data_IF_250662334466
#
_entry.id   IF_250662334466
#
_cell.length_a   1.000
_cell.length_b   1.000
_cell.length_c   1.000
_cell.angle_alpha   90.00
_cell.angle_beta   90.00
_cell.angle_gamma   90.00
#
_symmetry.space_group_name_H-M   'P 1'
#
loop_
_entity.id
_entity.type
_entity.pdbx_description
1 polymer ?
#
# COMPACT_ATOMS: atom_id res chain seq x y z
N UNK A 1 25.08 -3.08 -3.48
CA UNK A 1 23.63 -3.20 -3.13
C UNK A 1 23.18 -4.75 -3.93
N UNK A 2 22.75 -5.53 -2.61
CA UNK A 2 21.60 -6.75 -2.83
C UNK A 2 20.45 -6.10 -3.73
N UNK A 3 20.30 -7.05 -4.20
CA UNK A 3 18.28 -6.85 -5.16
C UNK A 3 17.89 -7.67 -4.08
N UNK A 4 16.32 -7.10 -3.52
CA UNK A 4 15.72 -8.28 -3.37
C UNK A 4 14.02 -7.77 -3.91
N UNK A 5 14.01 -8.81 -4.59
CA UNK A 5 12.18 -8.89 -4.98
C UNK A 5 11.39 -9.42 -4.03
N UNK A 6 10.19 -8.02 -3.66
CA UNK A 6 9.03 -8.22 -2.65
C UNK A 6 7.81 -8.20 -3.73
N UNK A 7 7.22 -9.29 -3.41
CA UNK A 7 5.54 -9.63 -4.33
C UNK A 7 4.81 -9.71 -3.22
N UNK A 8 3.58 -8.26 -3.29
CA UNK A 8 2.48 -8.76 -2.14
C UNK A 8 1.52 -8.60 -3.38
N UNK A 9 0.56 -9.57 -2.83
CA UNK A 9 -0.98 -9.60 -3.84
C UNK A 9 -1.72 -9.84 -2.62
N UNK A 10 -3.36 -8.74 -2.98
CA UNK A 10 -4.12 -8.93 -2.11
C UNK A 10 -5.39 -9.33 -2.93
N UNK A 11 -6.39 -9.72 -2.63
CA UNK A 11 -7.74 -10.35 -2.57
C UNK A 11 -8.19 -10.20 -1.37
N UNK A 12 -9.24 -9.15 -2.13
CA UNK A 12 -9.68 -8.51 -0.91
C UNK A 12 -11.72 -8.40 -0.90
N UNK A 13 -12.51 -9.25 0.12
CA UNK A 13 -13.67 -8.97 -0.03
C UNK A 13 -13.72 -7.47 0.69
N UNK A 14 -14.28 -6.49 -0.08
CA UNK A 14 -14.75 -5.27 -0.03
C UNK A 14 -16.50 -4.78 -0.02
N UNK A 15 -16.84 -3.86 0.84
CA UNK A 15 -17.88 -3.19 0.27
C UNK A 15 -18.32 -2.98 -0.88
N UNK A 16 -19.73 -3.31 -1.54
CA UNK A 16 -20.42 -3.07 -3.35
C UNK A 16 -20.06 -1.80 -3.21
N UNK A 17 -20.55 -0.61 -2.63
CA UNK A 17 -20.47 0.47 -2.76
C UNK A 17 -18.93 1.61 -2.81
N UNK A 18 -18.06 0.78 -3.12
CA UNK A 18 -16.35 1.16 -3.51
C UNK A 18 -16.29 1.48 -4.70
N UNK A 19 -15.93 2.29 -5.42
CA UNK A 19 -15.73 2.64 -6.50
C UNK A 19 -13.83 3.03 -6.99
N UNK A 20 -13.87 2.58 -7.95
CA UNK A 20 -11.84 3.04 -8.52
C UNK A 20 -12.44 4.83 -9.05
N UNK A 21 -11.11 5.41 -8.75
CA UNK A 21 -11.24 6.72 -8.83
C UNK A 21 -9.81 6.85 -9.65
N UNK A 22 -9.18 7.82 -10.21
CA UNK A 22 -7.86 8.12 -10.72
C UNK A 22 -7.36 9.29 -10.26
N UNK A 23 -6.49 9.61 -9.75
CA UNK A 23 -6.01 11.02 -9.79
C UNK A 23 -4.96 11.48 -10.75
N UNK A 24 -5.00 12.99 -10.88
CA UNK A 24 -4.82 13.56 -11.97
C UNK A 24 -3.78 13.44 -12.70
N UNK A 25 -2.87 12.37 -11.46
CA UNK A 25 -1.44 11.92 -12.20
C UNK A 25 -1.32 10.61 -13.16
N UNK A 26 -2.72 9.79 -12.69
CA UNK A 26 -3.08 8.51 -13.06
C UNK A 26 -2.90 7.33 -12.37
N UNK A 27 -2.85 7.93 -11.02
CA UNK A 27 -3.12 6.48 -9.92
C UNK A 27 -4.37 6.56 -9.45
N UNK A 28 -4.60 4.76 -9.89
CA UNK A 28 -6.06 4.25 -8.90
C UNK A 28 -5.50 4.52 -7.60
N UNK A 29 -7.10 5.03 -7.30
CA UNK A 29 -7.36 4.95 -5.53
C UNK A 29 -8.92 4.57 -5.47
N UNK A 30 -9.09 4.13 -4.15
CA UNK A 30 -10.75 3.89 -4.19
C UNK A 30 -11.37 5.16 -3.71
N UNK A 31 -12.58 5.35 -4.05
CA UNK A 31 -13.59 6.19 -3.52
C UNK A 31 -14.32 5.65 -2.32
N UNK A 32 -14.74 5.95 -1.75
CA UNK A 32 -15.48 5.33 -0.85
C UNK A 32 -16.36 6.16 -0.38
N UNK A 33 -17.72 5.51 0.30
CA UNK A 33 -18.75 6.32 0.47
C UNK A 33 -18.47 7.93 1.39
N UNK A 34 -19.14 8.92 1.11
CA UNK A 34 -18.99 10.02 2.16
C UNK A 34 -17.85 10.69 1.40
N UNK A 35 -17.28 10.31 -0.01
CA UNK A 35 -16.49 11.73 -0.22
C UNK A 35 -14.83 11.46 -0.40
N UNK A 36 -14.67 10.06 0.63
CA UNK A 36 -13.60 9.83 1.04
C UNK A 36 -12.65 9.24 0.19
N UNK A 37 -11.22 9.22 0.26
CA UNK A 37 -10.26 8.31 -1.08
C UNK A 37 -9.25 7.41 0.22
N UNK A 38 -9.19 6.16 -0.28
CA UNK A 38 -8.05 5.34 0.27
C UNK A 38 -7.26 5.12 -1.31
N UNK A 39 -5.53 4.98 -0.71
CA UNK A 39 -4.92 4.37 -1.45
C UNK A 39 -4.52 3.46 -0.99
N UNK A 40 -3.74 2.41 -1.17
CA UNK A 40 -3.21 1.13 -0.75
C UNK A 40 -1.82 0.70 -0.66
N UNK A 41 -1.11 1.29 0.17
CA UNK A 41 0.74 1.45 -0.26
C UNK A 41 1.05 0.74 0.80
N UNK A 42 1.88 0.28 0.47
CA UNK A 42 3.30 -0.64 1.46
C UNK A 42 3.90 0.48 2.57
N UNK A 43 3.63 -0.66 3.94
CA UNK A 43 4.04 -0.03 5.02
C UNK A 43 5.12 -0.67 5.81
N UNK A 44 6.19 -0.24 5.82
CA UNK A 44 7.04 -1.02 6.79
C UNK A 44 6.79 -1.26 8.12
N UNK A 45 7.26 -2.37 8.82
CA UNK A 45 7.10 -2.67 10.14
C UNK A 45 8.21 -2.98 10.47
N UNK A 46 8.53 -2.60 12.08
CA UNK A 46 9.52 -2.61 12.53
C UNK A 46 9.15 -3.64 13.97
N UNK A 47 10.42 -4.23 14.40
CA UNK A 47 10.56 -4.77 16.06
C UNK A 47 12.15 -4.99 16.10
N UNK A 48 12.41 -5.77 17.12
CA UNK A 48 13.55 -5.65 17.86
C UNK A 48 13.99 -7.68 17.78
N UNK A 49 12.84 -7.72 18.09
CA UNK A 49 12.56 -9.48 18.47
C UNK A 49 11.74 -9.98 17.10
N UNK A 50 11.73 -10.75 15.99
CA UNK A 50 11.12 -11.31 14.98
C UNK A 50 9.71 -11.64 15.56
N UNK A 51 9.48 -12.22 17.47
CA UNK A 51 8.72 -12.93 18.17
C UNK A 51 7.72 -11.61 19.10
N UNK A 52 8.04 -10.28 19.13
CA UNK A 52 7.34 -9.25 19.05
C UNK A 52 6.34 -8.90 18.43
N UNK A 53 5.82 -7.93 19.25
CA UNK A 53 4.25 -7.06 18.18
C UNK A 53 5.21 -6.17 16.81
N UNK A 54 4.73 -5.94 15.95
CA UNK A 54 5.70 -5.34 14.80
C UNK A 54 4.59 -4.19 14.75
N UNK A 55 5.08 -3.01 14.71
CA UNK A 55 4.99 -1.90 14.67
C UNK A 55 5.57 -0.64 13.22
N UNK A 56 4.15 -0.11 12.81
CA UNK A 56 4.82 1.03 11.70
C UNK A 56 5.97 1.95 13.13
N UNK A 57 6.75 2.81 12.37
CA UNK A 57 7.51 4.00 12.92
C UNK A 57 6.73 5.86 12.72
N UNK A 58 7.38 6.22 13.43
CA UNK A 58 7.00 7.45 13.65
C UNK A 58 7.71 8.42 12.93
N UNK A 59 8.86 7.29 13.02
CA UNK A 59 10.27 8.29 12.74
C UNK A 59 10.18 8.50 10.73
N UNK A 60 9.82 9.60 10.22
CA UNK A 60 9.75 9.97 9.01
C UNK A 60 11.21 9.63 8.29
N UNK A 61 11.96 10.19 8.89
CA UNK A 61 12.85 9.70 8.09
C UNK A 61 13.31 8.54 7.76
N UNK A 62 13.40 7.56 8.71
CA UNK A 62 13.67 5.94 8.38
C UNK A 62 12.22 5.68 7.26
N UNK A 63 10.80 6.04 8.04
CA UNK A 63 10.21 5.79 6.48
C UNK A 63 10.64 5.92 4.93
N UNK A 64 11.53 7.48 4.67
CA UNK A 64 11.51 7.79 4.04
C UNK A 64 12.85 6.84 2.96
N UNK A 65 13.68 6.63 3.82
CA UNK A 65 14.64 5.89 3.91
C UNK A 65 14.75 4.47 3.37
N UNK A 66 13.12 3.75 3.83
CA UNK A 66 13.18 2.78 3.09
C UNK A 66 12.39 2.77 1.97
N UNK A 67 11.71 3.80 1.35
CA UNK A 67 10.97 4.26 0.33
C UNK A 67 11.66 4.66 -1.05
N UNK A 68 12.18 4.92 -0.70
CA UNK A 68 14.00 5.79 -1.71
C UNK A 68 14.46 4.73 -2.14
N UNK A 69 14.19 3.16 -1.51
CA UNK A 69 14.93 1.93 -1.81
C UNK A 69 14.10 1.29 -3.17
N UNK A 70 12.79 1.69 -2.98
CA UNK A 70 12.09 1.11 -4.13
C UNK A 70 12.63 2.01 -5.43
N UNK A 71 12.95 0.90 -6.42
CA UNK A 71 13.66 1.00 -7.68
C UNK A 71 12.05 1.41 -8.34
N UNK A 72 11.12 0.51 -7.82
CA UNK A 72 9.72 0.56 -8.98
C UNK A 72 8.58 -0.03 -8.16
N UNK A 73 7.22 0.49 -8.39
CA UNK A 73 6.22 -0.34 -7.77
C UNK A 73 5.13 -0.31 -8.67
N UNK A 74 4.82 -1.93 -8.92
CA UNK A 74 3.32 -1.58 -9.67
C UNK A 74 1.91 -1.86 -8.89
N UNK A 75 1.11 -1.22 -8.12
CA UNK A 75 -0.07 -0.84 -7.73
C UNK A 75 -1.39 -1.33 -8.68
N UNK A 76 -2.06 -2.52 -8.96
CA UNK A 76 -2.98 -2.67 -9.76
C UNK A 76 -4.31 -2.83 -8.77
N UNK A 77 -5.54 -1.87 -9.02
CA UNK A 77 -6.44 -2.39 -8.43
C UNK A 77 -7.78 -2.60 -9.61
N UNK A 78 -8.42 -3.83 -8.99
CA UNK A 78 -9.23 -4.67 -10.14
C UNK A 78 -10.55 -5.00 -9.54
N UNK A 79 -11.26 -4.91 -9.57
CA UNK A 79 -12.85 -5.18 -9.32
C UNK A 79 -13.14 -6.90 -10.74
N UNK A 80 -13.39 -7.59 -9.67
CA UNK A 80 -13.49 -9.16 -10.39
C UNK A 80 -15.58 -9.27 -10.28
N UNK A 81 -15.46 -9.14 -11.39
CA UNK A 81 -17.23 -9.38 -11.76
C UNK A 81 -17.33 -10.72 -12.27
N UNK A 82 -18.42 -11.59 -11.59
CA UNK A 82 -18.98 -12.60 -11.78
C UNK A 82 -19.94 -12.65 -13.50
#
# INVERSE_FOLDING_TARGET
MKKLNVTIQLAMSVPDDWELATTSEGTPVLKLPNGQFMDIAIEPLFATDPEETWTSTDEEDVLNDILDMVESEEVRYEFVTH
#
